data_IF_099033433158
#
_entry.id   IF_099033433158
#
_cell.length_a   1.000
_cell.length_b   1.000
_cell.length_c   1.000
_cell.angle_alpha   90.00
_cell.angle_beta   90.00
_cell.angle_gamma   90.00
#
_symmetry.space_group_name_H-M   'P 1'
#
loop_
_entity.id
_entity.type
_entity.pdbx_description
1 polymer ?
#
# COMPACT_ATOMS: atom_id res chain seq x y z
N UNK A 1 -5.24 -18.98 0.52
CA UNK A 1 -3.78 -18.23 1.41
C UNK A 1 -2.51 -18.87 1.18
N UNK A 2 -2.61 -20.04 1.14
CA UNK A 2 -0.87 -20.31 0.55
C UNK A 2 -0.23 -19.47 -0.79
N UNK A 3 -1.57 -19.78 -1.40
CA UNK A 3 -0.80 -18.66 -2.89
C UNK A 3 -0.26 -17.39 -2.26
N UNK A 4 -0.73 -16.68 -1.50
CA UNK A 4 -0.68 -15.12 -1.36
C UNK A 4 0.92 -15.47 -0.76
N UNK A 5 0.96 -15.91 0.46
CA UNK A 5 2.28 -16.39 0.92
C UNK A 5 3.78 -16.62 -0.01
N UNK A 6 3.04 -17.50 -1.09
CA UNK A 6 4.38 -17.52 -1.80
C UNK A 6 4.36 -16.94 -2.83
N UNK A 7 3.81 -15.85 -3.62
CA UNK A 7 3.68 -15.07 -4.46
C UNK A 7 4.13 -13.43 -3.79
N UNK A 8 3.55 -13.34 -2.51
CA UNK A 8 3.65 -11.89 -1.91
C UNK A 8 4.66 -12.04 -1.08
N UNK A 9 5.04 -12.83 -0.12
CA UNK A 9 5.74 -12.80 0.97
C UNK A 9 6.49 -13.51 1.23
N UNK A 10 7.34 -14.25 0.06
CA UNK A 10 8.78 -14.65 -0.28
C UNK A 10 9.67 -13.83 -0.35
N UNK A 11 10.88 -13.44 -0.10
CA UNK A 11 12.12 -12.82 -0.42
C UNK A 11 13.24 -13.44 -0.88
N UNK A 12 13.54 -13.10 -2.05
CA UNK A 12 14.84 -14.10 -2.66
C UNK A 12 16.05 -13.38 -1.66
N UNK A 13 16.71 -14.54 -0.83
CA UNK A 13 17.67 -13.60 -0.09
C UNK A 13 18.87 -14.27 -0.96
N UNK A 14 19.86 -13.19 -1.77
CA UNK A 14 20.94 -13.09 -2.70
C UNK A 14 22.30 -13.81 -1.67
N UNK A 15 22.15 -13.54 -0.69
CA UNK A 15 23.77 -14.05 0.36
C UNK A 15 23.51 -15.04 0.79
N UNK A 16 22.63 -16.13 0.69
CA UNK A 16 22.69 -17.41 1.28
C UNK A 16 21.80 -18.05 -0.13
N UNK A 17 21.45 -17.49 -1.45
CA UNK A 17 20.77 -18.32 -2.11
C UNK A 17 19.35 -18.82 -1.92
N UNK A 18 19.14 -18.40 -1.22
CA UNK A 18 17.79 -19.57 -0.55
C UNK A 18 16.22 -18.31 -0.65
N UNK A 19 15.07 -18.88 -0.60
CA UNK A 19 14.37 -18.26 -0.26
C UNK A 19 13.58 -18.26 0.82
N UNK A 20 13.27 -17.32 1.39
CA UNK A 20 12.97 -17.22 3.29
C UNK A 20 11.43 -16.41 2.69
N UNK A 21 11.08 -17.21 3.55
CA UNK A 21 8.95 -17.14 3.66
C UNK A 21 8.98 -16.34 5.25
N UNK A 22 8.05 -15.15 5.12
CA UNK A 22 8.16 -14.23 6.52
C UNK A 22 7.20 -15.15 7.28
N UNK A 23 7.64 -14.62 8.69
CA UNK A 23 6.71 -15.20 9.51
C UNK A 23 5.74 -14.68 9.58
N UNK A 24 4.31 -15.71 10.51
CA UNK A 24 3.30 -14.44 10.76
C UNK A 24 3.28 -13.35 11.09
N UNK A 25 4.06 -13.00 12.12
CA UNK A 25 4.29 -11.59 12.96
C UNK A 25 4.36 -10.70 11.88
N UNK A 26 5.56 -10.58 11.17
CA UNK A 26 5.98 -9.85 10.19
C UNK A 26 4.47 -9.80 8.92
N UNK A 27 4.38 -10.71 8.38
CA UNK A 27 2.96 -10.92 7.53
C UNK A 27 1.97 -9.79 8.16
N UNK A 28 1.79 -9.79 9.56
CA UNK A 28 0.82 -9.39 10.06
C UNK A 28 0.99 -7.56 9.99
N UNK A 29 2.26 -7.19 10.43
CA UNK A 29 2.87 -5.74 10.24
C UNK A 29 2.64 -5.77 8.68
N UNK A 30 3.22 -6.03 7.63
CA UNK A 30 3.48 -5.90 6.34
C UNK A 30 2.09 -5.25 5.91
N UNK A 31 0.85 -6.34 6.19
CA UNK A 31 -0.36 -5.95 5.80
C UNK A 31 -0.95 -4.83 6.57
N UNK A 32 -0.62 -4.51 7.69
CA UNK A 32 -1.55 -3.45 8.70
C UNK A 32 -0.83 -1.89 7.79
N UNK A 33 0.44 -1.66 7.72
CA UNK A 33 1.21 -1.22 7.03
C UNK A 33 0.78 -0.76 5.60
N UNK A 34 0.71 -2.23 5.24
CA UNK A 34 0.12 -1.46 3.43
C UNK A 34 -1.25 -1.20 3.52
N UNK A 35 -2.11 -1.69 4.24
CA UNK A 35 -3.56 -1.07 4.61
C UNK A 35 -3.91 0.51 4.93
N UNK A 36 -3.01 0.73 5.88
CA UNK A 36 -2.95 2.10 6.24
C UNK A 36 -2.35 3.49 4.94
N UNK A 37 -1.64 2.53 4.47
CA UNK A 37 -0.88 3.32 3.40
C UNK A 37 -1.71 3.47 2.11
N UNK A 38 -2.80 2.41 2.00
CA UNK A 38 -3.93 2.47 1.09
C UNK A 38 -4.67 3.71 1.32
N UNK A 39 -4.81 3.69 2.46
CA UNK A 39 -6.30 4.47 3.40
C UNK A 39 -5.49 6.39 3.30
N UNK A 40 -4.41 6.47 3.57
CA UNK A 40 -4.18 7.90 3.80
C UNK A 40 -3.61 8.38 2.17
N UNK A 41 -3.38 7.18 1.06
CA UNK A 41 -3.18 7.78 -0.33
C UNK A 41 -4.50 8.06 -0.93
N UNK A 42 -5.40 7.15 -0.23
CA UNK A 42 -6.82 7.65 -1.16
C UNK A 42 -7.54 8.79 -0.63
N UNK A 43 -6.80 9.30 0.81
CA UNK A 43 -6.98 10.20 1.42
C UNK A 43 -6.92 11.63 0.87
N UNK A 44 -5.73 11.23 0.13
CA UNK A 44 -4.76 12.50 -0.35
C UNK A 44 -5.12 12.66 -1.64
N UNK A 45 -5.73 11.50 -2.69
CA UNK A 45 -6.06 11.76 -3.86
C UNK A 45 -7.35 12.95 -4.00
N UNK A 46 -8.60 12.34 -2.95
CA UNK A 46 -9.34 13.13 -2.93
C UNK A 46 -9.41 14.10 -2.17
N UNK A 47 -8.54 14.69 -1.61
CA UNK A 47 -7.98 16.05 -1.06
C UNK A 47 -7.30 16.96 -2.28
N UNK A 48 -6.63 16.00 -3.03
CA UNK A 48 -6.20 16.28 -4.35
C UNK A 48 -7.22 16.67 -5.29
N UNK A 49 -8.03 15.99 -5.32
CA UNK A 49 -9.29 16.24 -6.12
C UNK A 49 -10.06 17.78 -5.89
N UNK A 50 -10.65 17.43 -4.97
CA UNK A 50 -11.15 18.43 -4.12
C UNK A 50 -10.30 19.82 -4.22
N UNK A 51 -8.77 19.99 -4.43
CA UNK A 51 -8.40 21.38 -4.33
C UNK A 51 -8.60 21.44 -6.15
N UNK A 52 -8.38 20.53 -6.84
CA UNK A 52 -8.80 20.85 -8.27
C UNK A 52 -10.10 21.32 -8.80
N UNK A 53 -11.15 20.62 -8.40
CA UNK A 53 -12.19 21.28 -8.37
C UNK A 53 -12.22 22.88 -8.12
N UNK A 54 -11.79 23.31 -7.08
CA UNK A 54 -12.05 24.65 -6.44
C UNK A 54 -11.33 25.34 -7.52
N UNK A 55 -10.88 24.94 -8.39
CA UNK A 55 -9.74 25.51 -9.97
C UNK A 55 -10.41 25.62 -10.93
N UNK A 56 -11.03 24.66 -11.05
CA UNK A 56 -12.40 24.94 -12.38
C UNK A 56 -13.30 25.57 -12.77
N UNK A 57 -13.38 25.97 -11.74
CA UNK A 57 -15.09 27.02 -12.18
C UNK A 57 -14.64 28.21 -10.67
N UNK A 58 -14.24 29.66 -11.18
CA UNK A 58 -14.51 30.58 -10.58
C UNK A 58 -16.04 30.52 -10.21
N UNK A 59 -15.86 31.23 -8.80
CA UNK A 59 -17.65 31.84 -8.37
C UNK A 59 -18.59 32.30 -9.56
N UNK A 60 -19.34 32.23 -9.75
CA UNK A 60 -20.44 33.19 -10.27
C UNK A 60 -21.29 33.44 -9.32
N UNK A 61 -21.96 34.91 -9.20
CA UNK A 61 -22.64 35.37 -8.58
C UNK A 61 -23.89 35.84 -8.84
#
# INVERSE_FOLDING_TARGET
MAHKLISYYTVSDDSTKTLKVLRPYQYHAVSSICKKLIDLLEQRKSNLSKTEDFRKGGFIW
#
